data_IF_166049755042
#
_entry.id   IF_166049755042
#
_cell.length_a   1.000
_cell.length_b   1.000
_cell.length_c   1.000
_cell.angle_alpha   90.00
_cell.angle_beta   90.00
_cell.angle_gamma   90.00
#
_symmetry.space_group_name_H-M   'P 1'
#
loop_
_entity.id
_entity.type
_entity.pdbx_description
1 polymer ?
#
# COMPACT_ATOMS: atom_id res chain seq x y z
N UNK A 1 5.63 -24.12 10.89
CA UNK A 1 5.44 -22.84 9.78
C UNK A 1 5.98 -22.29 11.08
N UNK A 2 5.15 -21.86 12.03
CA UNK A 2 5.02 -20.39 12.97
C UNK A 2 6.88 -20.65 13.67
N UNK A 3 7.17 -22.03 14.13
CA UNK A 3 8.40 -22.08 14.82
C UNK A 3 9.21 -21.84 14.18
N UNK A 4 9.69 -22.40 12.75
CA UNK A 4 11.05 -22.27 11.77
C UNK A 4 11.09 -20.79 11.66
N UNK A 5 9.85 -20.17 11.86
CA UNK A 5 10.46 -18.44 11.16
C UNK A 5 10.74 -18.05 12.65
N UNK A 6 10.32 -18.26 13.78
CA UNK A 6 10.89 -17.87 15.14
C UNK A 6 12.43 -17.95 15.61
N UNK A 7 12.52 -19.57 15.30
CA UNK A 7 13.63 -20.16 14.99
C UNK A 7 14.96 -19.31 14.18
N UNK A 8 14.41 -18.91 12.81
CA UNK A 8 15.41 -18.23 12.03
C UNK A 8 15.01 -16.87 12.16
N UNK A 9 14.00 -15.84 12.85
CA UNK A 9 14.53 -14.96 12.73
C UNK A 9 14.06 -13.72 13.99
N UNK A 10 13.22 -14.79 14.91
CA UNK A 10 13.18 -13.53 16.24
C UNK A 10 14.31 -13.72 16.89
N UNK A 11 14.67 -12.72 17.49
CA UNK A 11 15.58 -12.38 18.52
C UNK A 11 14.90 -12.08 19.61
N UNK A 12 15.84 -12.68 20.56
CA UNK A 12 14.66 -12.40 22.00
C UNK A 12 15.54 -11.12 22.91
N UNK A 13 14.76 -10.39 23.28
CA UNK A 13 15.25 -9.08 23.72
C UNK A 13 15.53 -8.01 22.50
N UNK A 14 15.38 -8.64 21.61
CA UNK A 14 15.35 -7.35 19.93
C UNK A 14 16.59 -7.20 19.35
N UNK A 15 16.82 -7.12 18.23
CA UNK A 15 18.42 -6.71 18.19
C UNK A 15 19.02 -5.00 18.64
N UNK A 16 19.68 -5.16 18.65
CA UNK A 16 21.04 -3.61 18.75
C UNK A 16 20.61 -2.76 17.78
N UNK A 17 20.16 -1.11 18.15
CA UNK A 17 20.10 -0.51 17.21
C UNK A 17 20.60 -0.12 15.90
N UNK A 18 21.90 -0.76 15.85
CA UNK A 18 22.65 -0.23 14.70
C UNK A 18 22.41 -1.63 14.08
N UNK A 19 22.21 -2.86 14.58
CA UNK A 19 22.00 -4.23 13.55
C UNK A 19 21.03 -4.37 12.80
N UNK A 20 21.65 -4.62 11.39
CA UNK A 20 20.07 -4.84 10.64
C UNK A 20 19.61 -6.05 10.48
N UNK A 21 18.31 -6.17 10.32
CA UNK A 21 17.30 -7.47 10.86
C UNK A 21 18.11 -8.24 9.74
N UNK A 22 18.00 -9.81 9.98
CA UNK A 22 18.65 -10.60 9.33
C UNK A 22 17.80 -10.58 7.66
N UNK A 23 18.18 -10.81 6.83
CA UNK A 23 17.17 -10.21 5.56
C UNK A 23 16.55 -11.42 5.22
N UNK A 24 15.35 -11.24 4.68
CA UNK A 24 14.70 -12.65 4.24
C UNK A 24 15.01 -12.43 2.34
N UNK A 25 14.85 -13.86 1.28
CA UNK A 25 15.24 -13.79 0.38
C UNK A 25 13.83 -12.22 -0.34
N UNK A 26 14.57 -12.33 -1.64
CA UNK A 26 13.75 -11.06 -2.87
C UNK A 26 12.52 -12.43 -2.81
N UNK A 27 11.53 -11.26 -3.32
CA UNK A 27 10.50 -11.44 -4.07
C UNK A 27 10.28 -11.77 -5.38
N UNK A 28 10.50 -13.21 -5.71
CA UNK A 28 10.69 -13.60 -7.12
C UNK A 28 9.32 -14.38 -7.80
N UNK A 29 9.39 -14.88 -8.93
CA UNK A 29 8.38 -16.12 -9.39
C UNK A 29 9.18 -17.01 -10.18
N UNK A 30 9.00 -18.35 -9.84
CA UNK A 30 7.99 -18.66 -8.76
C UNK A 30 8.81 -18.20 -7.08
N UNK A 31 7.68 -18.13 -6.63
CA UNK A 31 7.89 -17.69 -4.99
C UNK A 31 8.46 -18.46 -4.35
N UNK A 32 9.67 -18.18 -3.55
CA UNK A 32 10.26 -19.10 -2.63
C UNK A 32 9.59 -19.89 -1.59
N UNK A 33 9.21 -21.25 -0.78
CA UNK A 33 8.42 -21.79 -0.16
C UNK A 33 8.86 -21.06 1.57
N UNK A 34 9.59 -20.73 1.50
CA UNK A 34 10.21 -19.49 2.85
C UNK A 34 9.71 -18.17 2.70
N UNK A 35 9.44 -17.41 1.69
CA UNK A 35 8.56 -16.09 1.45
C UNK A 35 7.01 -16.44 1.52
N UNK A 36 6.88 -17.20 0.74
CA UNK A 36 5.34 -17.98 1.09
C UNK A 36 4.56 -18.36 2.54
N UNK A 37 5.59 -18.82 3.34
CA UNK A 37 5.44 -18.72 4.48
C UNK A 37 5.72 -17.55 5.68
N UNK A 38 6.37 -16.96 5.21
CA UNK A 38 6.66 -15.54 5.79
C UNK A 38 5.48 -14.53 5.18
N UNK A 39 4.61 -14.80 4.72
CA UNK A 39 3.94 -14.14 3.93
C UNK A 39 2.28 -14.42 4.47
N UNK A 40 1.92 -15.92 4.28
CA UNK A 40 0.97 -16.54 5.05
C UNK A 40 1.24 -15.66 6.76
N UNK A 41 2.01 -16.21 7.53
CA UNK A 41 2.46 -15.63 8.81
C UNK A 41 1.82 -14.44 9.17
N UNK A 42 2.46 -13.70 8.74
CA UNK A 42 2.85 -11.78 8.94
C UNK A 42 1.34 -11.47 8.83
N UNK A 43 0.75 -11.40 7.94
CA UNK A 43 -0.77 -11.42 7.88
C UNK A 43 -1.76 -12.09 8.57
N UNK A 44 -1.38 -13.43 8.68
CA UNK A 44 -2.27 -14.00 10.38
C UNK A 44 -2.44 -13.32 11.38
N UNK A 45 -0.75 -12.93 11.36
CA UNK A 45 -0.27 -12.21 13.08
C UNK A 45 -0.90 -10.65 12.88
N UNK A 46 -1.01 -9.82 11.76
CA UNK A 46 -1.45 -8.71 11.92
C UNK A 46 -3.06 -8.82 12.00
N UNK A 47 -4.14 -9.82 11.23
CA UNK A 47 -5.46 -10.04 11.81
C UNK A 47 -5.49 -10.26 12.89
N UNK A 48 -5.03 -11.09 13.29
CA UNK A 48 -5.06 -11.93 14.34
C UNK A 48 -4.61 -11.00 15.84
N UNK A 49 -3.58 -9.84 15.56
CA UNK A 49 -3.41 -9.19 16.46
C UNK A 49 -4.61 -8.14 17.01
N UNK A 50 -4.77 -7.85 15.17
CA UNK A 50 -6.02 -6.62 15.57
C UNK A 50 -7.37 -7.22 15.73
N UNK A 51 -7.43 -8.02 15.85
CA UNK A 51 -8.88 -9.04 16.66
C UNK A 51 -8.61 -9.03 17.91
N UNK A 52 -7.82 -8.47 19.04
CA UNK A 52 -7.47 -9.22 20.06
C UNK A 52 -8.08 -8.12 20.86
N UNK A 53 -8.86 -8.53 21.85
CA UNK A 53 -9.33 -7.46 23.18
C UNK A 53 -10.92 -7.12 22.68
N UNK A 54 -11.19 -7.28 21.84
CA UNK A 54 -12.83 -6.76 20.86
C UNK A 54 -13.47 -7.47 19.79
N UNK A 55 -15.16 -7.06 19.80
CA UNK A 55 -16.01 -7.56 18.58
C UNK A 55 -16.02 -7.00 16.99
N UNK A 56 -15.10 -5.83 17.27
CA UNK A 56 -15.42 -4.90 16.24
C UNK A 56 -14.63 -5.58 15.29
N UNK A 57 -15.18 -5.24 13.87
CA UNK A 57 -15.04 -5.78 12.41
C UNK A 57 -13.22 -5.25 11.97
N UNK A 58 -12.41 -6.15 11.48
CA UNK A 58 -10.88 -5.94 11.09
C UNK A 58 -10.68 -6.30 9.19
N UNK A 59 -10.46 -5.10 9.10
CA UNK A 59 -9.91 -4.95 7.31
C UNK A 59 -8.50 -5.19 7.21
N UNK A 60 -8.02 -5.97 6.00
CA UNK A 60 -6.65 -5.49 5.73
C UNK A 60 -6.92 -4.81 4.29
N UNK A 61 -5.60 -3.87 4.11
CA UNK A 61 -6.11 -3.27 2.78
C UNK A 61 -4.31 -3.37 2.26
N UNK A 62 -4.52 -3.92 0.68
CA UNK A 62 -3.47 -3.97 0.03
C UNK A 62 -3.52 -3.32 -1.27
N UNK A 63 -2.46 -3.12 -1.57
CA UNK A 63 -1.91 -2.75 -2.86
C UNK A 63 -1.85 -3.65 -3.89
N UNK A 64 -2.36 -2.95 -5.16
CA UNK A 64 -2.16 -4.10 -6.62
C UNK A 64 -1.12 -4.02 -7.42
N UNK A 65 -0.58 -2.77 -7.11
CA UNK A 65 1.14 -2.95 -7.57
C UNK A 65 2.36 -3.90 -6.92
N UNK A 66 1.80 -4.15 -5.88
CA UNK A 66 2.46 -5.50 -4.89
C UNK A 66 2.11 -6.85 -5.32
N UNK A 67 2.09 -7.55 -6.45
CA UNK A 67 1.37 -8.37 -7.03
C UNK A 67 1.85 -9.91 -6.09
N UNK A 68 3.35 -9.99 -6.27
CA UNK A 68 4.37 -11.38 -5.90
C UNK A 68 3.59 -11.67 -4.39
N UNK A 69 3.45 -11.33 -3.06
CA UNK A 69 3.09 -11.46 -1.81
C UNK A 69 1.25 -11.67 -1.71
N UNK A 70 0.45 -11.06 -2.94
CA UNK A 70 -0.67 -11.08 -2.78
C UNK A 70 -1.50 -12.32 -2.62
N UNK A 71 -1.04 -13.37 -2.97
CA UNK A 71 -2.21 -14.87 -2.61
C UNK A 71 -1.83 -15.11 -1.11
N UNK A 72 -0.50 -15.57 -1.07
CA UNK A 72 -0.22 -15.83 0.59
C UNK A 72 -0.53 -15.01 1.51
N UNK A 73 -0.73 -13.39 1.41
CA UNK A 73 -0.98 -12.42 2.03
C UNK A 73 -2.22 -12.84 2.53
N UNK A 74 -3.46 -13.17 1.35
CA UNK A 74 -4.47 -12.89 1.14
C UNK A 74 -5.02 -14.12 2.25
N UNK A 75 -4.60 -15.62 2.47
CA UNK A 75 -4.65 -16.42 2.45
C UNK A 75 -4.33 -16.27 4.11
N UNK A 76 -3.64 -16.07 4.71
CA UNK A 76 -2.89 -15.72 5.93
C UNK A 76 -4.25 -14.77 6.74
N UNK A 77 -4.32 -13.77 5.97
CA UNK A 77 -5.31 -13.15 6.53
C UNK A 77 -6.81 -13.71 6.82
N UNK A 78 -7.32 -14.21 5.49
CA UNK A 78 -8.29 -15.26 5.56
C UNK A 78 -8.25 -16.15 6.97
N UNK A 79 -7.17 -17.05 7.31
CA UNK A 79 -6.90 -18.10 8.34
C UNK A 79 -6.82 -17.15 9.77
N UNK A 80 -6.78 -15.99 9.39
CA UNK A 80 -7.38 -14.91 10.64
C UNK A 80 -8.40 -15.21 11.15
N UNK A 81 -9.23 -15.16 9.80
CA UNK A 81 -10.79 -14.53 10.19
C UNK A 81 -11.05 -12.64 9.71
N UNK A 82 -10.18 -12.41 8.75
CA UNK A 82 -10.04 -10.88 8.63
C UNK A 82 -11.92 -11.21 7.98
N UNK A 83 -12.28 -9.47 8.34
CA UNK A 83 -13.51 -9.43 7.75
C UNK A 83 -13.90 -8.64 6.44
N UNK A 84 -12.52 -8.05 6.23
CA UNK A 84 -13.02 -6.81 4.96
C UNK A 84 -11.55 -6.84 4.17
N UNK A 85 -11.48 -6.93 2.73
CA UNK A 85 -10.03 -7.06 2.41
C UNK A 85 -10.81 -5.41 1.26
N UNK A 86 -9.46 -4.83 1.21
CA UNK A 86 -9.78 -3.63 0.56
C UNK A 86 -8.49 -3.45 -0.28
N UNK A 87 -8.58 -3.06 -1.36
CA UNK A 87 -7.61 -2.57 -2.54
C UNK A 87 -7.61 -2.01 -3.21
N UNK A 88 -6.18 -0.94 -3.77
CA UNK A 88 -6.32 -0.01 -4.37
C UNK A 88 -4.77 0.01 -5.62
N UNK A 89 -4.79 1.12 -5.82
CA UNK A 89 -3.59 1.37 -6.76
C UNK A 89 -3.24 0.57 -7.62
N UNK A 90 -4.90 0.12 -8.51
CA UNK A 90 -4.97 -0.60 -9.56
C UNK A 90 -6.28 -0.83 -10.26
N UNK A 91 -6.59 -2.10 -10.71
CA UNK A 91 -8.10 -2.61 -10.77
C UNK A 91 -7.93 -4.07 -10.71
N UNK A 92 -8.06 -3.98 -9.32
CA UNK A 92 -8.43 -6.01 -8.16
C UNK A 92 -9.49 -6.80 -8.91
N UNK A 93 -9.85 -6.82 -10.18
CA UNK A 93 -10.76 -7.82 -10.86
C UNK A 93 -11.04 -8.67 -10.37
N UNK A 94 -10.10 -9.41 -10.19
CA UNK A 94 -9.56 -11.30 -9.79
C UNK A 94 -9.45 -11.37 -8.53
N UNK A 95 -9.35 -10.49 -7.74
CA UNK A 95 -9.32 -10.64 -6.07
C UNK A 95 -10.51 -11.22 -5.67
N UNK A 96 -12.07 -11.15 -6.20
CA UNK A 96 -13.02 -11.62 -5.62
C UNK A 96 -12.93 -13.05 -6.04
N UNK A 97 -12.64 -13.38 -7.19
CA UNK A 97 -12.77 -15.00 -7.36
C UNK A 97 -11.23 -15.32 -6.67
N UNK A 98 -10.20 -15.08 -6.45
CA UNK A 98 -9.40 -15.57 -5.14
C UNK A 98 -9.86 -15.52 -4.03
N UNK A 99 -10.68 -14.83 -3.44
CA UNK A 99 -11.08 -15.25 -2.13
C UNK A 99 -12.38 -16.12 -2.10
N UNK A 100 -13.05 -16.57 -3.00
CA UNK A 100 -14.08 -17.38 -3.25
C UNK A 100 -13.21 -18.88 -3.49
N UNK A 101 -12.23 -18.55 -3.92
CA UNK A 101 -11.36 -20.39 -4.19
C UNK A 101 -10.93 -19.99 -2.97
N UNK A 102 -10.30 -19.95 -2.17
CA UNK A 102 -9.27 -20.04 -0.68
C UNK A 102 -10.53 -19.75 0.23
N UNK A 103 -11.95 -19.74 0.23
CA UNK A 103 -13.14 -19.76 0.84
C UNK A 103 -13.08 -21.56 0.85
N UNK A 104 -13.33 -22.02 0.06
CA UNK A 104 -13.42 -23.03 -0.58
C UNK A 104 -11.86 -24.29 -0.31
N UNK A 105 -11.23 -24.07 0.25
CA UNK A 105 -9.33 -24.47 -0.04
C UNK A 105 -8.94 -24.48 -1.03
N UNK A 106 -9.72 -24.55 -2.40
CA UNK A 106 -8.95 -24.33 -3.75
C UNK A 106 -7.44 -23.11 -3.89
N UNK A 107 -6.79 -23.73 -4.74
CA UNK A 107 -6.07 -23.32 -5.64
C UNK A 107 -6.19 -21.69 -5.86
N UNK A 108 -5.51 -20.71 -6.17
CA UNK A 108 -5.96 -19.70 -7.12
C UNK A 108 -4.33 -19.42 -7.77
N UNK A 109 -4.67 -18.52 -8.77
CA UNK A 109 -3.63 -17.80 -9.95
C UNK A 109 -3.88 -16.29 -9.93
N UNK A 110 -2.94 -15.38 -10.49
CA UNK A 110 -2.82 -13.97 -10.83
C UNK A 110 -1.74 -14.12 -12.00
N UNK A 111 -2.44 -13.50 -12.65
CA UNK A 111 -1.37 -12.48 -13.03
C UNK A 111 -0.66 -12.03 -12.89
N UNK A 112 0.89 -12.00 -12.98
CA UNK A 112 2.03 -11.04 -13.13
C UNK A 112 2.42 -9.72 -14.52
N UNK A 113 2.14 -8.55 -13.41
CA UNK A 113 1.82 -7.75 -14.73
C UNK A 113 3.76 -7.57 -15.35
N UNK A 114 4.29 -7.97 -16.33
CA UNK A 114 5.90 -8.20 -16.95
C UNK A 114 6.11 -6.92 -18.20
N UNK A 115 7.07 -6.52 -17.77
CA UNK A 115 7.00 -5.21 -18.64
C UNK A 115 8.10 -5.98 -19.66
N UNK A 116 7.32 -5.72 -20.99
CA UNK A 116 7.76 -6.64 -22.63
C UNK A 116 7.28 -7.87 -22.21
N UNK A 117 6.53 -7.87 -22.36
CA UNK A 117 5.42 -9.19 -21.97
C UNK A 117 5.36 -9.45 -23.64
N UNK A 118 4.98 -10.09 -23.82
CA UNK A 118 4.39 -10.40 -26.02
C UNK A 118 2.67 -10.50 -25.73
N UNK A 119 1.77 -10.70 -26.73
CA UNK A 119 0.41 -10.88 -26.29
C UNK A 119 0.28 -12.40 -25.79
N UNK A 120 0.97 -13.29 -26.36
CA UNK A 120 0.89 -14.90 -25.64
C UNK A 120 1.73 -15.01 -24.60
N UNK A 121 2.72 -14.10 -23.74
CA UNK A 121 3.07 -14.62 -22.73
C UNK A 121 1.45 -14.65 -21.15
N UNK A 122 2.18 -15.50 -20.80
CA UNK A 122 0.76 -15.43 -19.56
C UNK A 122 1.71 -15.97 -18.30
N UNK A 123 2.54 -14.90 -17.70
CA UNK A 123 2.91 -15.02 -16.30
C UNK A 123 2.36 -15.36 -14.99
N UNK A 124 2.10 -16.17 -14.36
CA UNK A 124 1.45 -16.30 -13.39
C UNK A 124 2.35 -16.42 -12.05
N UNK A 125 1.38 -15.63 -10.76
CA UNK A 125 1.61 -16.25 -9.69
C UNK A 125 0.50 -17.65 -9.31
N UNK A 126 1.16 -18.62 -8.87
CA UNK A 126 -0.25 -19.39 -8.08
C UNK A 126 0.56 -20.07 -6.06
N UNK A 127 -1.22 -19.93 -5.73
CA UNK A 127 -0.91 -20.32 -4.40
C UNK A 127 -1.70 -21.42 -4.23
N UNK A 128 -1.76 -22.43 -3.28
CA UNK A 128 -2.42 -23.75 -3.00
C UNK A 128 -2.74 -24.09 -2.09
N UNK A 129 -3.16 -23.64 -0.93
CA UNK A 129 -4.25 -24.00 0.30
C UNK A 129 -3.50 -25.25 0.69
N UNK A 130 -4.18 -26.11 -0.18
CA UNK A 130 -3.40 -27.70 0.33
C UNK A 130 -2.46 -27.89 0.06
N UNK A 131 -1.55 -27.72 -0.77
CA UNK A 131 -0.17 -27.71 -0.61
C UNK A 131 0.51 -27.04 0.19
N UNK A 132 -0.04 -25.97 0.95
CA UNK A 132 0.65 -24.90 2.17
C UNK A 132 0.20 -25.68 2.91
N UNK A 133 -0.82 -26.49 3.54
CA UNK A 133 -1.22 -26.61 4.74
C UNK A 133 -0.37 -28.83 5.07
N UNK A 134 -0.37 -29.11 3.61
CA UNK A 134 -0.17 -30.47 3.70
C UNK A 134 -1.05 -31.40 4.15
N UNK A 135 -2.42 -31.05 3.33
CA UNK A 135 -3.67 -31.73 3.65
C UNK A 135 -4.74 -31.11 2.61
N UNK A 136 -5.67 -31.33 3.26
CA UNK A 136 -7.12 -30.75 3.36
C UNK A 136 -6.73 -29.31 4.57
N UNK A 137 -7.07 -28.14 3.40
CA UNK A 137 -7.23 -27.26 3.97
C UNK A 137 -8.72 -26.68 4.67
N UNK A 138 -8.62 -25.71 5.57
CA UNK A 138 -9.93 -25.48 6.60
C UNK A 138 -10.80 -24.90 5.68
N UNK A 139 -12.38 -25.03 5.41
CA UNK A 139 -13.08 -24.02 4.87
C UNK A 139 -13.04 -23.00 5.64
N UNK A 140 -12.72 -21.85 5.09
CA UNK A 140 -12.97 -20.03 5.77
C UNK A 140 -13.69 -19.43 5.07
N UNK A 141 -14.73 -18.26 6.46
CA UNK A 141 -15.16 -16.96 5.90
C UNK A 141 -14.67 -16.43 4.40
N UNK A 142 -15.06 -16.38 3.81
CA UNK A 142 -14.88 -15.22 2.97
C UNK A 142 -15.28 -13.85 3.22
N UNK A 143 -14.32 -13.28 3.06
CA UNK A 143 -14.16 -11.52 3.78
C UNK A 143 -15.20 -10.99 2.77
N UNK A 144 -15.43 -9.44 2.76
CA UNK A 144 -16.21 -8.78 2.17
C UNK A 144 -15.22 -8.22 1.26
N UNK A 145 -15.41 -8.02 0.38
CA UNK A 145 -14.59 -6.82 -1.09
C UNK A 145 -14.95 -5.87 -0.81
N UNK A 146 -13.85 -4.58 -1.04
CA UNK A 146 -13.91 -2.81 -0.97
C UNK A 146 -12.55 -2.19 -2.22
N UNK A 147 -12.94 -2.54 -3.37
CA UNK A 147 -11.84 -2.26 -4.33
C UNK A 147 -11.79 -0.55 -4.26
N UNK A 148 -11.17 -0.05 -3.81
CA UNK A 148 -10.45 1.37 -3.59
C UNK A 148 -10.55 2.09 -5.25
N UNK A 149 -11.87 3.31 -5.23
CA UNK A 149 -11.80 3.86 -6.69
C UNK A 149 -11.93 5.01 -6.88
N UNK A 150 -11.09 5.88 -7.57
CA UNK A 150 -11.68 7.42 -8.13
C UNK A 150 -12.25 8.00 -9.20
N UNK A 151 -13.41 7.13 -9.95
CA UNK A 151 -14.34 7.02 -10.90
C UNK A 151 -15.14 6.13 -10.89
N UNK A 152 -16.72 7.03 -11.06
CA UNK A 152 -18.18 5.76 -11.21
C UNK A 152 -17.42 4.95 -12.53
N UNK A 153 -16.69 5.34 -13.75
CA UNK A 153 -16.80 4.31 -14.39
C UNK A 153 -15.88 3.10 -14.13
N UNK A 154 -14.70 3.38 -13.76
CA UNK A 154 -13.86 1.93 -12.87
C UNK A 154 -15.20 1.23 -11.63
N UNK A 155 -15.77 1.99 -10.85
CA UNK A 155 -17.02 1.06 -10.26
C UNK A 155 -17.90 0.28 -11.46
N UNK A 156 -18.23 1.20 -12.10
CA UNK A 156 -19.13 0.27 -13.44
C UNK A 156 -18.87 -0.88 -14.06
N UNK A 157 -17.37 -0.71 -14.35
CA UNK A 157 -16.79 -1.38 -14.93
C UNK A 157 -15.98 -2.56 -14.18
N UNK A 158 -15.80 -2.74 -13.13
CA UNK A 158 -15.61 -3.54 -11.74
C UNK A 158 -16.67 -3.99 -11.30
N UNK A 159 -17.44 -3.28 -10.97
CA UNK A 159 -19.18 -4.34 -11.35
C UNK A 159 -20.14 -5.39 -12.22
N UNK A 160 -19.35 -4.84 -13.47
CA UNK A 160 -19.44 -5.74 -14.86
C UNK A 160 -18.23 -7.14 -14.81
N UNK A 161 -16.78 -6.96 -14.66
CA UNK A 161 -15.83 -7.54 -14.70
C UNK A 161 -15.08 -8.58 -13.59
N UNK A 162 -15.41 -8.12 -12.91
CA UNK A 162 -14.99 -8.97 -12.07
C UNK A 162 -15.37 -10.32 -11.31
N UNK A 163 -14.45 -11.54 -11.52
CA UNK A 163 -14.28 -12.48 -10.90
C UNK A 163 -14.68 -12.86 -10.32
N UNK A 164 -15.75 -12.50 -9.60
CA UNK A 164 -16.95 -12.65 -8.22
C UNK A 164 -17.58 -11.37 -7.62
N UNK A 165 -18.16 -11.05 -6.49
CA UNK A 165 -18.64 -10.09 -6.29
C UNK A 165 -18.05 -8.80 -5.52
N UNK A 166 -18.79 -7.74 -5.96
CA UNK A 166 -17.77 -6.68 -4.80
C UNK A 166 -18.74 -6.11 -3.85
N UNK A 167 -18.58 -5.64 -2.96
CA UNK A 167 -19.47 -5.94 -1.63
C UNK A 167 -20.06 -4.41 -1.20
N UNK A 168 -18.57 -3.52 -1.69
CA UNK A 168 -18.78 -1.80 -2.25
C UNK A 168 -17.93 -0.96 -2.62
N UNK A 169 -17.39 -0.06 -2.29
CA UNK A 169 -16.66 0.98 -3.09
C UNK A 169 -16.18 2.01 -1.76
N UNK A 170 -14.63 1.56 -1.84
CA UNK A 170 -13.77 3.15 -1.30
C UNK A 170 -14.16 4.22 -3.01
N UNK A 171 -14.50 5.33 -2.22
CA UNK A 171 -14.30 6.54 -3.34
C UNK A 171 -13.23 7.64 -2.51
N UNK A 172 -12.01 7.24 -3.38
CA UNK A 172 -10.92 8.20 -2.52
C UNK A 172 -10.87 9.58 -3.43
N UNK A 173 -10.72 10.51 -2.72
CA UNK A 173 -9.98 11.44 -3.73
C UNK A 173 -9.12 12.28 -3.33
N UNK A 174 -8.26 13.44 -4.32
CA UNK A 174 -7.00 13.56 -4.76
C UNK A 174 -6.69 14.40 -2.82
N UNK A 175 -6.75 14.13 -2.33
CA UNK A 175 -6.67 15.11 -0.87
C UNK A 175 -6.72 13.91 -0.08
N UNK A 176 -6.48 12.58 -0.28
CA UNK A 176 -6.17 11.60 0.54
C UNK A 176 -5.07 11.16 0.81
N UNK A 177 -4.40 10.67 1.53
CA UNK A 177 -2.33 10.54 1.85
C UNK A 177 -2.52 9.31 0.67
N UNK A 178 -0.72 8.94 0.94
CA UNK A 178 -0.45 7.81 0.36
C UNK A 178 -0.29 8.02 -0.95
N UNK A 179 -0.27 6.45 -2.02
CA UNK A 179 -0.23 7.21 -3.71
C UNK A 179 -1.94 7.26 -4.08
N UNK A 180 -1.78 8.41 -4.74
CA UNK A 180 -2.85 9.17 -5.14
C UNK A 180 -3.18 8.60 -7.11
N UNK A 181 -4.32 8.58 -7.07
CA UNK A 181 -4.66 8.15 -8.78
C UNK A 181 -4.34 9.69 -9.39
N UNK A 182 -3.89 9.30 -10.43
CA UNK A 182 -3.33 10.72 -11.19
C UNK A 182 -4.66 10.83 -11.60
N UNK A 183 -4.45 12.06 -12.24
CA UNK A 183 -5.49 13.09 -12.77
C UNK A 183 -5.97 12.72 -14.20
N UNK A 184 -7.30 12.73 -14.14
CA UNK A 184 -8.19 11.96 -15.48
C UNK A 184 -7.69 12.75 -17.04
N UNK A 185 -6.66 12.35 -17.46
CA UNK A 185 -6.52 12.85 -19.03
C UNK A 185 -4.91 12.99 -18.90
N UNK A 186 -4.29 14.14 -19.90
CA UNK A 186 -3.29 14.46 -19.33
C UNK A 186 -2.68 14.88 -18.24
N UNK A 187 -1.68 14.65 -17.73
CA UNK A 187 -1.26 15.22 -15.98
C UNK A 187 -1.07 16.52 -16.90
N UNK A 188 -1.35 17.43 -15.91
CA UNK A 188 -0.86 18.77 -15.79
C UNK A 188 -0.51 19.55 -14.63
N UNK A 189 0.84 19.78 -14.54
CA UNK A 189 1.20 20.23 -13.03
C UNK A 189 0.79 21.91 -12.72
N UNK A 190 0.40 22.36 -11.33
CA UNK A 190 0.87 23.49 -10.90
C UNK A 190 2.19 24.39 -11.20
N UNK A 191 2.39 25.40 -10.91
CA UNK A 191 3.41 26.29 -10.20
C UNK A 191 4.35 25.57 -9.10
N UNK A 192 3.39 24.48 -7.99
CA UNK A 192 4.52 24.16 -7.36
C UNK A 192 4.84 22.67 -7.98
N UNK A 193 4.35 22.20 -9.20
CA UNK A 193 4.71 20.84 -9.65
C UNK A 193 3.94 19.72 -9.21
N UNK A 194 2.78 20.13 -8.43
CA UNK A 194 1.74 18.95 -7.53
C UNK A 194 0.65 18.83 -9.36
N UNK A 195 0.36 17.44 -9.55
CA UNK A 195 -1.14 17.48 -10.49
C UNK A 195 -2.21 17.94 -10.27
N UNK A 196 -2.45 18.63 -11.42
CA UNK A 196 -3.77 19.61 -11.29
C UNK A 196 -5.00 18.48 -11.42
N UNK A 197 -6.05 18.60 -10.51
CA UNK A 197 -7.49 17.70 -10.83
C UNK A 197 -8.44 18.95 -11.40
N UNK A 198 -8.92 18.06 -11.92
CA UNK A 198 -10.54 19.01 -12.98
C UNK A 198 -11.60 18.60 -12.56
N UNK A 199 -12.49 19.15 -13.20
CA UNK A 199 -13.69 18.41 -13.03
C UNK A 199 -14.28 17.16 -13.35
N UNK A 200 -13.53 16.24 -13.98
CA UNK A 200 -13.53 14.84 -14.66
C UNK A 200 -12.61 13.97 -13.45
N UNK A 201 -12.28 14.75 -12.61
CA UNK A 201 -11.74 14.00 -11.07
C UNK A 201 -12.95 13.98 -10.38
N UNK A 202 -13.89 14.70 -10.23
CA UNK A 202 -14.54 14.74 -9.58
C UNK A 202 -15.64 13.76 -9.63
N UNK A 203 -16.29 12.93 -8.65
CA UNK A 203 -16.98 11.64 -8.69
C UNK A 203 -18.66 11.99 -8.58
N UNK A 204 -19.12 11.53 -9.75
CA UNK A 204 -20.61 11.98 -9.40
C UNK A 204 -21.15 11.08 -8.49
N UNK A 205 -21.62 11.55 -7.54
CA UNK A 205 -22.12 10.59 -6.23
C UNK A 205 -23.57 10.35 -6.81
N UNK A 206 -24.60 10.98 -7.80
CA UNK A 206 -26.11 10.64 -8.08
C UNK A 206 -25.35 9.33 -9.17
N UNK A 207 -24.58 9.06 -10.02
CA UNK A 207 -23.89 8.21 -10.48
C UNK A 207 -23.72 6.67 -9.49
N UNK A 208 -22.90 7.31 -8.72
CA UNK A 208 -22.40 6.10 -7.50
C UNK A 208 -23.86 5.15 -7.18
N UNK A 209 -24.36 6.35 -6.62
CA UNK A 209 -26.07 5.93 -5.85
C UNK A 209 -26.45 4.93 -6.83
N UNK A 210 -27.23 5.23 -7.93
CA UNK A 210 -27.48 4.20 -9.12
C UNK A 210 -26.58 2.89 -9.36
N UNK A 211 -25.25 3.12 -9.13
CA UNK A 211 -24.84 1.33 -8.85
C UNK A 211 -25.50 0.55 -7.98
N UNK A 212 -25.82 1.32 -7.07
CA UNK A 212 -27.25 0.17 -6.10
C UNK A 212 -25.97 -0.33 -4.99
N UNK A 213 -24.56 -0.39 -4.99
CA UNK A 213 -23.96 -0.70 -3.90
C UNK A 213 -23.56 -0.07 -2.86
N UNK A 214 -22.77 -0.33 -1.50
CA UNK A 214 -22.80 0.93 -0.75
C UNK A 214 -21.33 1.34 -1.11
N UNK A 215 -21.29 2.73 -0.55
CA UNK A 215 -19.83 3.21 -1.01
C UNK A 215 -19.18 3.91 0.29
N UNK A 216 -18.05 3.69 0.48
CA UNK A 216 -17.63 5.13 1.51
C UNK A 216 -16.95 6.39 1.13
N UNK A 217 -16.51 7.54 1.47
CA UNK A 217 -15.57 8.84 0.88
C UNK A 217 -14.80 8.90 1.93
N UNK A 218 -13.58 8.92 1.19
CA UNK A 218 -12.28 8.85 1.49
C UNK A 218 -11.44 9.97 1.23
N UNK A 219 -10.66 10.69 1.59
CA UNK A 219 -9.81 12.16 1.70
C UNK A 219 -10.51 13.58 2.15
N UNK A 220 -10.30 14.01 2.87
CA UNK A 220 -10.44 15.19 3.57
C UNK A 220 -12.19 14.75 4.27
N UNK A 221 -12.16 13.60 4.89
CA UNK A 221 -13.87 13.25 5.56
C UNK A 221 -13.84 13.11 6.95
N UNK A 222 -12.61 13.50 7.74
CA UNK A 222 -11.96 13.45 9.16
C UNK A 222 -12.55 14.05 10.50
N UNK A 223 -14.01 14.73 9.81
CA UNK A 223 -14.74 15.59 10.66
C UNK A 223 -15.79 15.28 10.70
N UNK A 224 -16.55 15.73 12.11
CA UNK A 224 -18.28 15.52 11.76
C UNK A 224 -19.31 15.71 11.00
N UNK A 225 -18.80 17.01 10.18
CA UNK A 225 -19.32 17.91 9.40
C UNK A 225 -19.33 16.91 7.72
N UNK A 226 -18.37 16.19 7.64
CA UNK A 226 -17.92 15.65 6.38
C UNK A 226 -18.41 14.17 6.31
N UNK A 227 -18.60 13.94 8.02
CA UNK A 227 -19.09 12.35 7.88
C UNK A 227 -20.94 12.48 7.56
N UNK A 228 -21.40 13.82 7.88
CA UNK A 228 -22.99 14.20 8.12
C UNK A 228 -23.21 14.82 6.55
N UNK A 229 -21.99 15.31 5.62
CA UNK A 229 -21.96 15.18 4.08
C UNK A 229 -22.30 13.88 3.30
N UNK A 230 -21.25 13.38 4.01
CA UNK A 230 -21.48 11.83 2.96
C UNK A 230 -22.32 11.41 2.88
N UNK A 231 -23.26 11.02 4.53
CA UNK A 231 -24.19 10.38 4.49
C UNK A 231 -25.45 10.83 3.95
N UNK A 232 -25.11 12.40 3.28
CA UNK A 232 -26.51 12.78 2.81
C UNK A 232 -26.42 12.86 1.53
N UNK A 233 -25.17 12.80 0.86
CA UNK A 233 -24.75 12.09 -0.74
C UNK A 233 -25.01 10.35 0.06
N UNK A 234 -25.61 10.06 0.45
CA UNK A 234 -25.82 8.60 0.36
C UNK A 234 -25.31 7.54 0.56
N UNK A 235 -23.47 8.25 1.28
CA UNK A 235 -23.06 7.21 1.02
C UNK A 235 -22.88 5.85 2.33
N UNK A 236 -21.92 5.07 2.71
CA UNK A 236 -22.31 4.39 4.14
C UNK A 236 -21.72 4.80 5.03
N UNK A 237 -20.56 5.39 4.40
CA UNK A 237 -19.68 6.54 5.88
C UNK A 237 -18.82 6.72 5.52
N UNK A 238 -17.60 7.17 5.68
CA UNK A 238 -16.35 7.57 5.66
C UNK A 238 -15.14 6.61 5.70
N UNK A 239 -14.01 6.93 5.19
CA UNK A 239 -12.56 6.10 5.30
C UNK A 239 -11.55 7.64 5.89
N UNK A 240 -11.12 7.41 7.48
CA UNK A 240 -10.47 8.53 7.70
C UNK A 240 -8.78 7.68 8.15
N UNK A 241 -7.80 8.09 7.48
CA UNK A 241 -6.30 7.82 7.32
C UNK A 241 -5.63 9.15 8.27
N UNK A 242 -5.33 9.91 7.39
CA UNK A 242 -4.72 11.23 8.74
C UNK A 242 -4.62 11.48 9.49
N UNK A 243 -5.93 11.31 10.27
CA UNK A 243 -6.54 11.72 11.90
C UNK A 243 -5.91 10.85 12.74
N UNK A 244 -6.21 9.78 12.32
CA UNK A 244 -5.98 8.31 12.99
C UNK A 244 -4.26 8.01 13.03
N UNK A 245 -3.52 8.41 11.82
CA UNK A 245 -2.00 8.21 11.55
C UNK A 245 -1.27 9.16 12.75
N UNK A 246 -1.95 10.10 13.31
CA UNK A 246 -1.36 10.69 14.48
C UNK A 246 -2.04 10.23 16.14
N UNK A 247 -2.67 9.17 16.21
CA UNK A 247 -3.14 8.93 17.32
C UNK A 247 -1.74 8.08 18.10
N UNK A 248 -2.38 7.91 19.54
CA UNK A 248 -1.28 7.25 20.10
C UNK A 248 -0.70 6.13 19.94
N UNK A 249 -1.94 5.44 19.67
CA UNK A 249 -1.47 3.72 19.20
C UNK A 249 -0.89 4.09 17.53
N UNK A 250 -1.09 5.10 16.76
CA UNK A 250 -0.28 4.56 15.83
C UNK A 250 1.35 4.17 15.76
N UNK A 251 1.26 3.56 14.88
CA UNK A 251 3.55 3.30 14.77
C UNK A 251 4.11 4.36 14.51
N UNK A 252 3.43 5.24 13.91
CA UNK A 252 4.11 6.27 13.24
C UNK A 252 5.04 7.10 14.45
N UNK A 253 6.37 6.73 13.92
CA UNK A 253 7.78 7.44 14.80
C UNK A 253 7.03 8.40 15.55
N UNK A 254 7.63 8.16 17.10
CA UNK A 254 6.95 9.41 18.45
C UNK A 254 7.35 10.72 17.68
N UNK A 255 8.83 11.24 17.51
CA UNK A 255 9.58 12.17 16.99
C UNK A 255 8.78 12.51 15.69
N UNK A 256 8.69 12.00 14.66
CA UNK A 256 7.93 12.50 12.85
C UNK A 256 6.02 12.88 13.57
N UNK A 257 5.70 12.12 14.68
CA UNK A 257 4.50 12.66 14.79
C UNK A 257 3.94 13.63 15.79
N UNK A 258 5.24 14.36 16.60
CA UNK A 258 5.28 15.53 17.58
C UNK A 258 5.94 16.77 16.66
N UNK A 259 6.73 16.53 15.70
CA UNK A 259 6.85 17.29 14.96
C UNK A 259 5.76 17.98 13.68
N UNK A 260 5.51 16.95 12.81
CA UNK A 260 3.90 17.34 12.42
C UNK A 260 2.65 18.16 12.74
N UNK A 261 2.51 17.33 13.74
CA UNK A 261 1.91 17.81 15.02
C UNK A 261 2.35 19.01 15.34
N UNK A 262 3.50 19.90 15.51
CA UNK A 262 3.84 21.21 15.93
C UNK A 262 3.68 21.92 15.12
N UNK A 263 4.12 21.30 13.77
CA UNK A 263 3.93 22.10 12.56
C UNK A 263 2.91 22.48 12.80
N UNK A 264 1.82 21.62 12.25
CA UNK A 264 0.47 21.56 12.10
C UNK A 264 -0.59 22.75 13.10
N UNK A 265 0.21 22.78 14.45
CA UNK A 265 -0.53 23.55 15.14
C UNK A 265 -0.10 25.40 15.50
N UNK A 266 1.16 25.52 14.94
CA UNK A 266 1.70 26.77 14.11
C UNK A 266 1.14 26.73 12.47
N UNK A 267 -0.07 26.12 12.26
CA UNK A 267 0.17 26.85 10.34
C UNK A 267 1.27 26.64 9.40
N UNK A 268 2.31 25.67 9.73
CA UNK A 268 3.09 25.51 8.86
C UNK A 268 3.41 23.95 8.23
N UNK A 269 3.06 23.23 8.68
CA UNK A 269 2.55 22.00 7.89
C UNK A 269 2.47 22.34 6.19
N UNK A 270 3.44 21.57 5.16
CA UNK A 270 2.68 21.67 3.69
C UNK A 270 2.54 20.24 3.70
N UNK A 271 2.05 19.51 3.01
CA UNK A 271 1.67 18.37 2.03
C UNK A 271 2.02 18.58 0.46
N UNK A 272 2.92 18.19 -0.45
CA UNK A 272 2.58 17.65 -1.87
C UNK A 272 2.59 16.46 -2.52
N UNK A 273 1.99 16.63 -3.30
CA UNK A 273 1.43 15.41 -4.17
C UNK A 273 2.26 15.04 -5.39
N UNK A 274 3.88 14.64 -4.86
CA UNK A 274 4.94 14.06 -5.34
C UNK A 274 4.17 13.20 -6.89
N UNK A 275 4.17 13.71 -8.07
CA UNK A 275 3.89 12.91 -9.51
C UNK A 275 4.72 11.86 -9.67
N UNK A 276 6.43 12.01 -8.89
CA UNK A 276 7.66 11.54 -9.52
C UNK A 276 8.21 10.31 -8.05
N UNK A 277 7.87 10.77 -6.82
CA UNK A 277 8.11 10.19 -5.68
C UNK A 277 8.04 8.55 -5.76
N UNK A 278 6.77 8.10 -6.46
CA UNK A 278 6.64 6.65 -6.50
C UNK A 278 7.21 5.82 -6.84
N UNK A 279 7.73 4.52 -7.17
CA UNK A 279 8.21 4.03 -8.38
C UNK A 279 7.34 2.91 -9.05
N UNK A 280 6.07 3.40 -8.86
CA UNK A 280 5.25 2.65 -9.45
C UNK A 280 4.18 3.05 -10.32
N UNK A 281 4.71 4.43 -9.95
CA UNK A 281 4.22 5.53 -11.29
C UNK A 281 2.89 6.75 -11.11
N UNK A 282 2.56 5.69 -9.80
CA UNK A 282 1.38 6.93 -9.31
C UNK A 282 1.74 8.28 -8.36
N UNK A 283 1.31 9.20 -8.58
CA UNK A 283 1.44 10.13 -7.51
C UNK A 283 1.66 9.55 -6.33
N UNK A 284 2.66 10.44 -5.35
CA UNK A 284 2.58 10.13 -3.77
C UNK A 284 2.46 11.23 -3.15
N UNK A 285 1.44 11.30 -2.13
CA UNK A 285 1.34 12.45 -1.34
C UNK A 285 2.13 12.49 0.13
N UNK A 286 3.18 13.44 0.23
CA UNK A 286 4.04 13.39 0.67
C UNK A 286 4.27 14.30 2.27
N UNK A 287 4.07 14.70 2.85
CA UNK A 287 4.58 15.71 4.18
C UNK A 287 6.05 16.25 4.31
N UNK A 288 6.13 17.77 3.75
CA UNK A 288 7.57 18.20 3.32
C UNK A 288 7.77 18.62 5.27
N UNK A 289 8.64 17.69 5.50
CA UNK A 289 9.15 18.37 6.88
C UNK A 289 10.97 17.88 6.68
N UNK A 290 11.95 18.33 7.35
CA UNK A 290 12.75 18.69 7.11
C UNK A 290 13.93 17.47 7.70
N UNK A 291 15.08 17.32 7.54
CA UNK A 291 15.58 16.26 7.62
C UNK A 291 14.99 14.73 7.12
N UNK A 292 14.67 15.27 6.24
CA UNK A 292 13.49 13.58 5.92
C UNK A 292 14.09 13.48 4.14
N UNK A 293 13.36 12.21 3.43
CA UNK A 293 13.23 11.88 1.95
C UNK A 293 12.65 13.11 1.45
N UNK A 294 11.42 13.91 2.22
CA UNK A 294 10.93 14.79 1.50
C UNK A 294 11.77 16.27 1.02
N UNK A 295 12.94 16.56 1.43
CA UNK A 295 14.12 17.31 0.98
C UNK A 295 14.47 16.72 -0.23
N UNK A 296 14.88 17.72 -1.46
CA UNK A 296 15.40 17.01 -2.08
C UNK A 296 17.11 17.11 -2.13
N UNK A 297 17.53 17.67 -1.23
CA UNK A 297 19.22 17.65 -0.89
C UNK A 297 19.54 16.66 -0.39
N UNK A 298 18.37 16.39 0.92
CA UNK A 298 18.42 15.00 1.49
C UNK A 298 18.62 13.76 1.06
N UNK A 299 17.52 13.87 -0.10
CA UNK A 299 17.26 13.06 -0.87
C UNK A 299 17.98 12.24 -1.83
N UNK A 300 18.76 13.13 -2.38
CA UNK A 300 19.83 13.31 -3.15
C UNK A 300 21.48 13.24 -2.72
N UNK A 301 21.55 13.30 -1.28
CA UNK A 301 22.52 12.72 -0.54
C UNK A 301 22.49 11.15 -0.20
N UNK A 302 21.56 10.54 -0.07
CA UNK A 302 21.04 9.22 0.39
C UNK A 302 21.79 8.57 -1.03
N UNK A 303 22.29 7.51 -0.41
CA UNK A 303 22.97 6.11 -1.28
C UNK A 303 21.75 5.54 -1.83
N UNK A 304 21.23 5.02 -2.76
CA UNK A 304 20.21 4.08 -3.03
C UNK A 304 20.39 2.63 -3.13
N UNK A 305 19.83 1.73 -2.49
CA UNK A 305 19.91 0.75 -2.41
C UNK A 305 18.27 0.16 -2.45
N UNK A 306 18.55 -1.42 -2.64
CA UNK A 306 17.19 -1.96 -2.94
C UNK A 306 17.37 -3.30 -2.13
N UNK A 307 17.12 -3.18 -1.08
CA UNK A 307 17.38 -4.36 -0.14
C UNK A 307 16.07 -4.95 0.49
N UNK A 308 15.19 -4.28 0.47
CA UNK A 308 13.62 -4.65 0.52
C UNK A 308 12.99 -5.22 -0.42
N UNK A 309 13.13 -4.51 -1.82
CA UNK A 309 11.97 -4.84 -3.15
C UNK A 309 11.15 -5.19 -3.35
N UNK A 310 9.66 -4.90 -2.41
CA UNK A 310 8.31 -4.93 -2.44
C UNK A 310 7.61 -4.01 -3.61
N UNK A 311 8.67 -3.47 -4.37
CA UNK A 311 7.86 -2.31 -5.53
C UNK A 311 8.88 -2.65 -6.80
N UNK A 312 9.22 -3.89 -6.72
CA UNK A 312 10.13 -4.07 -8.21
C UNK A 312 8.98 -4.85 -8.75
N UNK A 313 9.46 -4.20 -10.11
CA UNK A 313 8.76 -4.65 -11.56
C UNK A 313 9.13 -6.03 -11.93
N UNK A 314 8.17 -6.86 -12.47
CA UNK A 314 8.79 -8.03 -13.19
C UNK A 314 9.10 -7.35 -14.89
N UNK A 315 10.22 -7.49 -15.67
CA UNK A 315 10.39 -7.45 -17.03
C UNK A 315 10.99 -8.76 -17.50
N UNK A 316 10.83 -9.04 -18.98
CA UNK A 316 11.36 -10.25 -19.44
C UNK A 316 12.24 -9.48 -20.20
N UNK A 317 13.28 -10.66 -19.94
CA UNK A 317 14.60 -10.85 -20.67
C UNK A 317 15.03 -10.84 -21.59
N UNK A 318 16.21 -10.96 -22.44
CA UNK A 318 16.62 -11.49 -23.74
C UNK A 318 16.53 -12.76 -23.72
N UNK A 319 16.68 -13.23 -22.86
CA UNK A 319 16.86 -15.03 -23.27
C UNK A 319 14.98 -15.31 -22.55
N UNK A 320 14.34 -14.61 -22.76
CA UNK A 320 12.82 -15.08 -22.12
C UNK A 320 12.39 -15.54 -20.68
N UNK A 321 13.70 -14.96 -20.00
CA UNK A 321 13.32 -15.08 -18.21
C UNK A 321 12.86 -13.62 -17.75
N UNK A 322 12.23 -14.12 -16.44
CA UNK A 322 11.88 -12.83 -15.89
C UNK A 322 13.39 -12.41 -15.09
N UNK A 323 13.21 -10.76 -15.36
CA UNK A 323 14.16 -9.94 -14.63
C UNK A 323 13.09 -9.88 -13.40
N UNK A 324 13.81 -8.58 -12.68
CA UNK A 324 13.07 -7.32 -11.76
C UNK A 324 14.02 -6.35 -11.06
N UNK A 325 13.09 -5.09 -11.98
CA UNK A 325 13.96 -3.92 -11.14
C UNK A 325 12.57 -2.88 -10.79
N UNK A 326 13.66 -1.80 -10.64
CA UNK A 326 13.01 -0.75 -9.82
C UNK A 326 13.54 0.53 -9.67
N UNK A 327 12.50 1.62 -10.28
CA UNK A 327 13.40 3.03 -10.84
C UNK A 327 13.94 3.69 -9.15
N UNK A 328 13.59 3.35 -8.24
CA UNK A 328 13.95 3.51 -6.94
C UNK A 328 15.46 3.10 -6.42
N UNK A 329 15.83 2.00 -6.90
CA UNK A 329 17.11 1.27 -7.30
C UNK A 329 18.29 2.10 -7.10
N UNK A 330 19.63 1.42 -7.01
CA UNK A 330 20.78 2.14 -7.74
C UNK A 330 20.58 2.17 -9.34
N UNK A 331 20.62 3.75 -9.77
CA UNK A 331 20.90 4.00 -10.91
C UNK A 331 21.88 3.03 -12.23
N UNK A 332 22.89 3.00 -12.03
CA UNK A 332 23.52 1.59 -12.60
C UNK A 332 22.92 0.31 -12.62
N UNK A 333 22.26 -0.10 -11.30
CA UNK A 333 21.72 -1.49 -11.04
C UNK A 333 20.21 -1.38 -12.23
N UNK A 334 19.88 -0.15 -12.64
CA UNK A 334 18.35 -0.24 -13.02
C UNK A 334 18.99 -0.29 -14.43
N UNK A 335 19.92 0.85 -14.98
CA UNK A 335 20.51 0.88 -16.53
C UNK A 335 20.89 -0.46 -16.55
N UNK A 336 21.48 -1.39 -16.19
CA UNK A 336 22.28 -2.58 -16.10
C UNK A 336 21.04 -3.94 -16.63
N UNK A 337 20.01 -3.65 -15.70
CA UNK A 337 18.71 -4.27 -16.07
C UNK A 337 17.96 -3.94 -17.39
N UNK A 338 18.77 -3.21 -18.05
CA UNK A 338 17.58 -2.92 -19.11
C UNK A 338 16.63 -1.53 -19.35
N UNK A 339 16.56 -1.03 -17.88
CA UNK A 339 16.14 0.21 -17.66
C UNK A 339 16.78 1.59 -18.05
N UNK A 340 16.06 2.76 -18.35
CA UNK A 340 16.27 3.73 -18.97
C UNK A 340 16.83 5.08 -17.65
N UNK A 341 17.64 5.37 -17.74
CA UNK A 341 18.24 6.43 -16.72
C UNK A 341 17.17 7.29 -16.43
N UNK A 342 16.32 7.93 -17.69
CA UNK A 342 15.16 9.08 -16.88
C UNK A 342 14.73 8.83 -15.96
N UNK A 343 14.00 7.18 -16.33
CA UNK A 343 12.91 6.75 -15.41
C UNK A 343 13.01 6.73 -13.88
N UNK A 344 14.41 6.40 -13.48
CA UNK A 344 15.12 6.75 -11.97
C UNK A 344 14.95 8.37 -11.15
N UNK A 345 14.76 9.03 -11.90
CA UNK A 345 14.72 10.34 -11.86
C UNK A 345 13.55 10.95 -10.78
N UNK A 346 14.32 11.60 -9.50
CA UNK A 346 12.81 11.64 -8.45
C UNK A 346 12.51 10.73 -7.60
N UNK A 347 12.69 9.06 -8.17
CA UNK A 347 11.91 8.13 -7.80
C UNK A 347 12.44 7.62 -6.32
N UNK A 348 11.74 7.84 -5.36
CA UNK A 348 11.92 7.42 -3.51
C UNK A 348 11.86 5.92 -3.70
N UNK A 349 12.75 5.55 -3.04
CA UNK A 349 12.44 4.08 -2.18
C UNK A 349 11.23 3.86 -0.87
N UNK A 350 10.18 3.97 -1.38
CA UNK A 350 9.18 3.89 -0.60
C UNK A 350 9.00 2.65 0.64
N UNK A 351 9.30 1.82 0.24
CA UNK A 351 9.90 0.28 0.81
C UNK A 351 10.44 0.40 2.11
N UNK A 352 11.72 1.03 2.15
CA UNK A 352 12.59 2.19 2.94
C UNK A 352 12.21 2.90 3.48
N UNK A 353 11.74 4.02 3.22
CA UNK A 353 11.52 5.23 3.98
C UNK A 353 10.02 5.02 4.68
N UNK A 354 8.98 3.78 3.78
CA UNK A 354 7.57 3.74 5.19
C UNK A 354 8.15 3.10 6.09
N UNK A 355 8.80 2.03 6.12
CA UNK A 355 9.19 1.25 7.35
C UNK A 355 10.52 2.33 8.22
N UNK A 356 10.92 3.07 7.83
CA UNK A 356 11.50 4.13 8.79
C UNK A 356 10.17 5.26 9.43
N UNK A 357 9.36 5.35 8.91
CA UNK A 357 8.34 6.07 9.20
C UNK A 357 8.05 5.22 10.78
N UNK A 358 7.56 3.95 10.19
CA UNK A 358 7.24 3.56 11.90
C UNK A 358 8.35 2.99 12.78
N UNK A 359 9.19 3.50 12.98
CA UNK A 359 10.50 3.37 13.76
C UNK A 359 10.90 1.89 13.47
N UNK A 360 11.14 1.41 11.99
CA UNK A 360 11.67 0.02 11.47
C UNK A 360 12.89 0.51 10.18
N UNK A 361 13.59 1.43 10.64
CA UNK A 361 14.35 1.71 9.32
C UNK A 361 15.40 0.24 9.07
N UNK A 362 15.82 0.35 7.91
CA UNK A 362 16.70 -0.69 7.21
C UNK A 362 18.63 0.20 7.83
N UNK A 363 19.30 -0.78 8.29
CA UNK A 363 20.70 -0.34 8.95
C UNK A 363 21.15 -1.15 7.90
N UNK A 364 22.37 -0.05 7.51
CA UNK A 364 23.24 -0.35 6.28
C UNK A 364 24.88 -1.01 6.98
N UNK A 365 25.44 -1.72 6.22
CA UNK A 365 26.79 -2.17 6.92
C UNK A 365 27.70 -0.79 7.61
N UNK A 366 27.70 0.24 6.93
CA UNK A 366 28.43 1.02 7.71
C UNK A 366 27.32 2.44 8.98
N UNK A 367 26.46 1.35 9.52
CA UNK A 367 25.30 2.39 10.89
C UNK A 367 24.67 3.02 9.66
N UNK A 368 24.58 3.03 8.63
CA UNK A 368 23.50 4.08 7.83
C UNK A 368 22.13 3.92 8.35
N UNK A 369 21.93 4.47 8.53
CA UNK A 369 19.85 4.52 9.39
C UNK A 369 19.50 5.21 8.04
N UNK A 370 18.53 4.09 7.46
CA UNK A 370 17.08 4.85 6.24
C UNK A 370 16.51 5.84 7.08
N UNK A 371 16.52 7.13 6.04
CA UNK A 371 15.53 8.17 6.52
C UNK A 371 13.93 8.00 6.05
N UNK A 372 13.20 8.66 7.25
CA UNK A 372 11.53 8.41 6.35
C UNK A 372 11.09 9.23 5.88
N UNK A 373 9.94 9.23 5.13
CA UNK A 373 9.21 10.14 3.96
C UNK A 373 7.87 10.04 5.07
N UNK A 374 7.94 10.84 5.41
CA UNK A 374 6.08 10.80 5.96
C UNK A 374 5.24 11.11 5.03
N UNK A 375 4.09 10.10 4.68
CA UNK A 375 2.89 10.55 3.87
C UNK A 375 1.43 10.86 4.85
N UNK A 376 0.39 11.82 4.69
CA UNK A 376 -0.42 12.16 5.13
C UNK A 376 -1.50 12.75 3.85
N UNK A 377 -2.77 12.71 4.27
CA UNK A 377 -3.62 13.50 3.38
C UNK A 377 -3.99 14.60 4.32
N UNK A 378 -4.67 15.80 2.87
CA UNK A 378 -4.14 17.31 3.27
C UNK A 378 -4.75 18.01 4.31
N UNK A 379 -5.49 17.24 5.06
CA UNK A 379 -6.10 17.02 6.68
C UNK A 379 -4.80 17.89 7.18
N UNK A 380 -3.33 17.63 7.33
CA UNK A 380 -2.83 16.70 8.24
C UNK A 380 -2.35 18.77 8.48
N UNK A 381 -2.86 19.41 7.59
CA UNK A 381 -2.26 21.14 7.56
C UNK A 381 -3.08 21.36 9.03
N UNK A 382 -4.09 20.75 9.86
CA UNK A 382 -5.30 20.71 10.53
C UNK A 382 -5.02 19.63 11.36
N UNK A 383 -4.56 18.77 11.71
CA UNK A 383 -4.45 17.47 12.61
C UNK A 383 -4.05 18.19 13.91
N UNK A 384 -3.38 19.06 14.33
CA UNK A 384 -3.05 19.51 15.66
C UNK A 384 -4.87 19.54 16.23
N UNK A 385 -5.78 19.93 15.68
CA UNK A 385 -6.97 20.22 15.95
C UNK A 385 -7.83 18.73 17.04
N UNK A 386 -6.96 18.16 16.66
CA UNK A 386 -7.72 16.50 18.00
C UNK A 386 -6.68 16.75 19.03
N UNK A 387 -6.17 17.64 19.28
CA UNK A 387 -5.37 17.88 20.66
C UNK A 387 -5.86 18.36 21.69
N UNK A 388 -6.06 17.75 22.73
CA UNK A 388 -6.20 18.83 23.81
C UNK A 388 -5.65 20.16 23.81
N UNK A 389 -6.56 20.91 24.70
CA UNK A 389 -6.04 22.51 24.61
C UNK A 389 -4.66 22.65 25.56
N UNK A 390 -3.58 22.73 25.79
CA UNK A 390 -2.11 23.07 26.68
C UNK A 390 -1.17 21.46 26.29
N UNK A 391 -1.70 20.40 25.22
CA UNK A 391 -0.64 19.52 24.60
C UNK A 391 0.37 19.80 23.56
#
# INVERSE_FOLDING_TARGET
>A
VAQKILDRYFIEGGKAPEEPYRSRPMPALPLHRDLEELFVVSNFVEVFLAKEGHDGQVGINYLEKVQLPTLPSLYGAMLANVDWVLMGAGIPRTIPGVLNRFAEGEAAELKVDVHGAARDDNFRSRFDPAAFVGGTPPVLPRPKFLPIIASVSLATMLLKRADGWIDGFIVEGPTAGGHNAPPRGRMELDELGEPVYGPRDVVDMEAMRKLGVPFWLAGSYGEPDRLAEALREGAAGVQVGTAFAYCEESDLAPELKRRVLHASRRGEVKSFTDPLASPTGFPFKVVLLRSTLSEQAVYESRRRVCDLGYLRQAYKKPDATLGWRCPAEPVEQYVRKGGREEETHRRKCLCNALMANIGLPQVHENGVVELPLVTSGNDVVQVARFLKSGA
#
